data_IF_089882518422
#
_entry.id   IF_089882518422
#
_cell.length_a   1.000
_cell.length_b   1.000
_cell.length_c   1.000
_cell.angle_alpha   90.00
_cell.angle_beta   90.00
_cell.angle_gamma   90.00
#
_symmetry.space_group_name_H-M   'P 1'
#
loop_
_entity.id
_entity.type
_entity.pdbx_description
1 polymer ?
#
# COMPACT_ATOMS: atom_id res chain seq x y z
N UNK A 1 -2.79 1.02 13.28
CA UNK A 1 -3.85 1.20 12.05
C UNK A 1 -2.75 1.90 11.20
N UNK A 2 -1.98 2.99 11.71
CA UNK A 2 -1.23 3.71 11.14
C UNK A 2 -0.33 3.23 10.18
N UNK A 3 0.35 2.13 11.11
CA UNK A 3 1.42 1.26 10.28
C UNK A 3 0.83 0.80 8.74
N UNK A 4 -0.30 -0.02 8.87
CA UNK A 4 -0.31 -0.66 7.85
C UNK A 4 -0.55 0.90 6.82
N UNK A 5 -1.06 1.19 7.27
CA UNK A 5 -1.46 2.57 5.86
C UNK A 5 -0.70 3.27 5.46
N UNK A 6 0.83 3.28 6.70
CA UNK A 6 1.60 3.77 5.43
C UNK A 6 2.61 2.52 5.03
N UNK A 7 2.32 1.33 5.37
CA UNK A 7 3.52 0.41 4.19
C UNK A 7 2.37 0.76 2.88
N UNK A 8 1.31 0.65 2.76
CA UNK A 8 0.50 0.72 1.50
C UNK A 8 0.71 2.07 1.01
N UNK A 9 0.92 2.86 1.50
CA UNK A 9 0.97 4.11 0.74
C UNK A 9 2.47 4.32 0.30
N UNK A 10 3.47 3.73 1.12
CA UNK A 10 5.02 3.49 0.33
C UNK A 10 4.93 2.68 -0.77
N UNK A 11 4.16 1.40 -0.81
CA UNK A 11 4.09 0.33 -1.81
C UNK A 11 3.40 0.94 -2.86
N UNK A 12 1.99 1.74 -2.79
CA UNK A 12 1.43 2.42 -4.01
C UNK A 12 2.38 3.63 -4.32
N UNK A 13 2.94 4.42 -3.91
CA UNK A 13 3.65 5.34 -4.67
C UNK A 13 5.32 4.88 -5.24
N UNK A 14 5.92 3.37 -4.48
CA UNK A 14 6.37 2.65 -5.52
C UNK A 14 6.15 2.65 -7.34
N UNK A 15 4.84 2.01 -7.16
CA UNK A 15 4.12 1.43 -8.33
C UNK A 15 3.32 2.73 -9.02
N UNK A 16 3.90 4.21 -8.79
CA UNK A 16 2.78 5.04 -9.07
C UNK A 16 1.22 4.50 -9.26
N UNK A 17 0.99 3.90 -8.30
CA UNK A 17 -0.37 3.85 -7.96
C UNK A 17 -1.26 4.22 -6.42
N UNK A 18 -2.23 4.77 -6.76
CA UNK A 18 -3.22 5.28 -5.34
C UNK A 18 -3.45 3.55 -4.80
N UNK A 19 -3.24 3.90 -2.88
CA UNK A 19 -3.60 2.77 -1.66
C UNK A 19 -4.26 2.15 -2.35
N UNK A 20 -5.72 2.95 -2.71
CA UNK A 20 -7.13 2.23 -3.22
C UNK A 20 -7.34 1.34 -4.02
N UNK A 21 -5.81 1.28 -5.34
CA UNK A 21 -6.38 0.15 -6.68
C UNK A 21 -5.49 -0.57 -6.00
N UNK A 22 -4.28 -0.78 -4.75
CA UNK A 22 -3.67 -1.64 -4.02
C UNK A 22 -4.37 -2.32 -3.68
N UNK A 23 -5.02 -2.14 -2.31
CA UNK A 23 -6.57 -2.77 -1.66
C UNK A 23 -7.47 -3.72 -2.68
N UNK A 24 -7.59 -3.15 -4.07
CA UNK A 24 -8.70 -3.44 -4.58
C UNK A 24 -7.37 -4.90 -5.49
N UNK A 25 -6.23 -4.69 -5.73
CA UNK A 25 -5.57 -5.68 -6.48
C UNK A 25 -5.62 -6.78 -4.83
N UNK A 26 -5.42 -6.25 -4.25
CA UNK A 26 -5.06 -7.65 -3.21
C UNK A 26 -6.26 -8.26 -2.89
N UNK A 27 -7.38 -7.59 -2.17
CA UNK A 27 -8.61 -8.24 -1.49
C UNK A 27 -9.68 -8.15 -1.75
N UNK A 28 -9.83 -7.51 -3.45
CA UNK A 28 -11.07 -7.09 -4.22
C UNK A 28 -12.18 -5.70 -3.12
N UNK A 29 -11.39 -4.69 -2.65
CA UNK A 29 -11.62 -4.06 -1.78
C UNK A 29 -12.78 -3.29 -2.66
N UNK A 30 -13.76 -2.53 -1.64
CA UNK A 30 -14.97 -1.66 -2.43
C UNK A 30 -14.55 -0.10 -2.65
N UNK A 31 -14.98 -0.02 -3.23
CA UNK A 31 -15.03 1.58 -4.05
C UNK A 31 -15.12 2.67 -2.14
N UNK A 32 -13.90 3.87 -1.91
CA UNK A 32 -14.31 3.98 -0.42
C UNK A 32 -13.80 3.32 0.81
N UNK A 33 -13.48 1.80 0.72
CA UNK A 33 -13.05 1.19 1.47
C UNK A 33 -11.36 1.85 2.33
N UNK A 34 -10.64 2.44 1.66
CA UNK A 34 -9.22 3.29 1.88
C UNK A 34 -10.08 4.40 2.65
N UNK A 35 -10.74 5.48 2.25
CA UNK A 35 -11.24 6.47 2.49
C UNK A 35 -11.55 6.03 4.40
N UNK A 36 -13.10 5.01 4.37
CA UNK A 36 -12.98 4.50 5.88
C UNK A 36 -12.18 3.95 6.69
N UNK A 37 -10.68 3.40 6.03
CA UNK A 37 -9.76 3.19 6.72
C UNK A 37 -8.82 4.16 7.36
N UNK A 38 -8.88 5.58 6.80
CA UNK A 38 -8.04 6.81 6.72
C UNK A 38 -8.90 7.55 7.94
N UNK A 39 -10.47 7.68 8.04
CA UNK A 39 -11.08 8.54 8.33
C UNK A 39 -11.31 7.52 9.68
N UNK A 40 -10.99 6.12 10.35
CA UNK A 40 -11.23 5.64 11.21
C UNK A 40 -12.43 4.74 11.07
N UNK A 41 -13.49 5.17 9.93
CA UNK A 41 -14.66 4.91 10.59
C UNK A 41 -15.10 3.10 10.53
N UNK A 42 -13.83 2.65 9.31
CA UNK A 42 -13.75 0.99 9.75
C UNK A 42 -12.19 0.51 9.78
N UNK A 43 -11.97 -0.85 9.87
CA UNK A 43 -11.22 -1.30 10.52
C UNK A 43 -10.88 -2.37 9.09
N UNK A 44 -9.49 -2.95 8.61
CA UNK A 44 -9.37 -4.28 8.23
C UNK A 44 -9.00 -5.19 9.52
N UNK A 45 -9.70 -6.18 9.19
CA UNK A 45 -9.43 -7.30 10.18
C UNK A 45 -7.93 -8.09 9.52
N UNK A 46 -7.37 -8.34 11.01
CA UNK A 46 -5.97 -9.24 10.70
C UNK A 46 -5.90 -10.44 9.42
N UNK A 47 -6.85 -11.13 9.06
CA UNK A 47 -7.27 -11.66 7.89
C UNK A 47 -6.90 -10.80 6.88
N UNK A 48 -7.31 -9.64 6.57
CA UNK A 48 -7.27 -8.52 5.39
C UNK A 48 -6.12 -8.23 5.43
N UNK A 49 -5.12 -7.21 6.50
CA UNK A 49 -4.11 -7.09 6.84
C UNK A 49 -3.01 -8.26 6.20
N UNK A 50 -2.92 -9.14 6.56
CA UNK A 50 -2.20 -10.68 6.21
C UNK A 50 -2.20 -10.74 4.59
N UNK A 51 -3.13 -10.26 3.95
CA UNK A 51 -3.37 -10.74 2.40
C UNK A 51 -3.07 -10.10 2.17
N UNK A 52 -3.02 -8.28 2.36
CA UNK A 52 -2.10 -7.35 1.78
C UNK A 52 -1.14 -7.72 1.74
N UNK A 53 -0.14 -7.78 3.17
CA UNK A 53 1.32 -8.12 3.69
C UNK A 53 1.94 -9.11 2.29
N UNK A 54 1.24 -10.49 2.25
CA UNK A 54 1.83 -11.22 1.58
C UNK A 54 1.57 -10.59 -0.15
N UNK A 55 0.26 -10.28 -0.16
CA UNK A 55 0.05 -9.46 -2.13
C UNK A 55 1.33 -8.62 -2.20
N UNK A 56 1.87 -7.74 -0.89
CA UNK A 56 3.25 -7.06 -1.35
C UNK A 56 4.39 -8.01 -1.27
N UNK A 57 4.33 -8.47 -0.24
CA UNK A 57 5.39 -9.73 -0.80
C UNK A 57 5.84 -10.67 -1.67
N UNK A 58 4.54 -10.96 -2.48
CA UNK A 58 4.39 -11.88 -4.00
C UNK A 58 4.60 -11.09 -4.93
N UNK A 59 4.32 -9.63 -4.87
CA UNK A 59 4.01 -8.67 -5.64
C UNK A 59 4.95 -7.50 -5.37
N UNK A 60 6.89 -7.71 -5.29
CA UNK A 60 7.79 -6.63 -4.72
C UNK A 60 7.45 -5.63 -5.84
N UNK A 61 7.41 -4.46 -5.21
CA UNK A 61 7.30 -2.96 -5.66
C UNK A 61 8.48 -2.89 -6.16
N UNK A 62 8.65 -2.92 -7.72
CA UNK A 62 9.96 -1.99 -8.61
C UNK A 62 10.85 -1.17 -7.40
N UNK A 63 12.14 -1.49 -7.31
CA UNK A 63 12.89 -0.63 -6.22
C UNK A 63 12.73 0.55 -6.71
N UNK A 64 12.87 1.88 -5.77
CA UNK A 64 12.12 3.20 -6.06
C UNK A 64 13.61 3.56 -6.35
N UNK A 65 13.53 3.87 -7.49
CA UNK A 65 15.01 4.55 -8.65
C UNK A 65 15.12 5.33 -7.01
N UNK A 66 16.38 5.31 -6.98
CA UNK A 66 17.15 5.82 -5.74
C UNK A 66 17.79 6.82 -6.70
N UNK A 67 17.65 7.96 -6.94
CA UNK A 67 18.61 9.05 -7.53
C UNK A 67 19.79 8.91 -7.84
N UNK A 68 20.55 8.20 -8.07
CA UNK A 68 22.10 8.28 -7.49
C UNK A 68 22.64 9.10 -8.20
N UNK A 69 22.12 10.38 -8.09
CA UNK A 69 22.64 11.94 -8.34
C UNK A 69 22.56 12.99 -7.69
N UNK A 70 22.32 12.43 -6.52
CA UNK A 70 23.18 13.15 -5.38
C UNK A 70 24.26 13.00 -4.58
N UNK A 71 25.21 11.78 -5.10
CA UNK A 71 26.32 11.57 -4.42
C UNK A 71 27.20 11.54 -5.79
N UNK A 72 27.41 12.46 -7.19
CA UNK A 72 28.54 13.11 -7.61
C UNK A 72 27.99 14.09 -8.41
N UNK A 73 28.42 15.47 -7.61
CA UNK A 73 29.04 16.60 -8.08
C UNK A 73 29.12 17.43 -6.61
#
# INVERSE_FOLDING_TARGET
>A
MEQLIAEIEAYAAAWSKSPQKVLRDAIGASWGQWEAWKSGQASPTMRVADKLRDHMRTNPAPAPAIPEDAARC
#
